data_IF_795677109745
#
_entry.id   IF_795677109745
#
_cell.length_a   1.000
_cell.length_b   1.000
_cell.length_c   1.000
_cell.angle_alpha   90.00
_cell.angle_beta   90.00
_cell.angle_gamma   90.00
#
_symmetry.space_group_name_H-M   'P 1'
#
loop_
_entity.id
_entity.type
_entity.pdbx_description
1 polymer ?
#
# COMPACT_ATOMS: atom_id res chain seq x y z
N UNK A 1 -0.85 0.88 -2.65
CA UNK A 1 -0.33 1.58 -3.26
C UNK A 1 0.35 0.93 -4.10
N UNK A 2 0.60 0.94 -5.68
CA UNK A 2 0.91 0.42 -6.95
C UNK A 2 2.20 1.21 -7.22
N UNK A 3 3.26 0.86 -7.44
CA UNK A 3 4.37 1.38 -8.05
C UNK A 3 4.92 1.22 -9.62
N UNK A 4 4.24 0.90 -10.28
CA UNK A 4 4.29 0.32 -11.56
C UNK A 4 4.27 1.52 -12.36
N UNK A 5 4.89 1.64 -13.31
CA UNK A 5 5.34 2.47 -14.38
C UNK A 5 4.24 2.15 -15.74
N UNK A 6 4.16 0.76 -16.12
CA UNK A 6 3.28 0.59 -17.49
C UNK A 6 2.21 -0.23 -17.02
N UNK A 7 0.65 0.80 -17.73
CA UNK A 7 -0.73 0.93 -17.50
C UNK A 7 -0.83 -0.66 -17.58
N UNK A 8 -0.50 -1.41 -18.91
CA UNK A 8 -1.13 -2.56 -19.24
C UNK A 8 -0.25 -3.87 -18.13
N UNK A 9 0.82 -3.86 -17.93
CA UNK A 9 1.35 -4.59 -17.36
C UNK A 9 0.53 -4.68 -15.83
N UNK A 10 0.08 -3.29 -15.43
CA UNK A 10 -0.38 -3.37 -14.33
C UNK A 10 -1.83 -4.02 -14.05
N UNK A 11 -2.45 -3.55 -15.51
CA UNK A 11 -3.69 -4.19 -15.49
C UNK A 11 -3.85 -5.84 -15.54
N UNK A 12 -2.75 -6.12 -16.01
CA UNK A 12 -2.68 -7.57 -16.82
C UNK A 12 -2.63 -8.52 -15.21
N UNK A 13 -1.50 -7.71 -14.03
CA UNK A 13 -1.12 -8.13 -12.95
C UNK A 13 -2.52 -8.12 -11.99
N UNK A 14 -3.36 -7.00 -11.97
CA UNK A 14 -4.35 -7.28 -11.26
C UNK A 14 -5.58 -7.82 -11.85
N UNK A 15 -5.90 -8.53 -12.85
CA UNK A 15 -6.43 -9.66 -13.68
C UNK A 15 -5.76 -10.70 -13.03
N UNK A 16 -4.59 -10.92 -12.90
CA UNK A 16 -4.01 -11.96 -13.12
C UNK A 16 -3.90 -13.12 -11.50
N UNK A 17 -3.90 -11.32 -10.53
CA UNK A 17 -3.27 -11.71 -8.89
C UNK A 17 -5.05 -11.58 -8.33
N UNK A 18 -6.22 -11.55 -8.83
CA UNK A 18 -7.53 -11.49 -8.59
C UNK A 18 -7.42 -10.45 -6.84
N UNK A 19 -6.88 -9.51 -7.09
CA UNK A 19 -6.75 -8.05 -5.88
C UNK A 19 -8.24 -8.25 -5.81
N UNK A 20 -8.55 -8.35 -4.57
CA UNK A 20 -10.11 -7.88 -3.64
C UNK A 20 -10.11 -6.46 -3.71
N UNK A 21 -9.18 -5.70 -3.10
CA UNK A 21 -9.26 -4.73 -2.80
C UNK A 21 -8.96 -3.23 -4.15
N UNK A 22 -9.04 -2.11 -3.48
CA UNK A 22 -9.02 -0.95 -4.43
C UNK A 22 -7.29 -0.74 -4.28
N UNK A 23 -7.23 -0.71 -5.61
CA UNK A 23 -5.40 -0.45 -6.28
C UNK A 23 -5.57 0.64 -7.22
N UNK A 24 -4.24 1.39 -6.39
CA UNK A 24 -4.03 2.86 -7.30
C UNK A 24 -2.48 2.89 -7.62
N UNK A 25 -2.67 3.44 -8.59
CA UNK A 25 -1.42 4.00 -9.24
C UNK A 25 -0.85 5.31 -10.00
N UNK A 26 -0.01 5.82 -9.55
CA UNK A 26 0.09 7.17 -10.74
C UNK A 26 0.45 7.04 -12.34
N UNK A 27 1.77 5.47 -12.02
CA UNK A 27 2.32 5.48 -13.05
C UNK A 27 3.86 6.08 -13.09
N UNK A 28 3.68 6.35 -11.62
CA UNK A 28 5.57 7.61 -11.78
C UNK A 28 6.47 6.14 -11.43
N UNK A 29 6.15 4.93 -10.38
CA UNK A 29 6.82 4.83 -9.81
C UNK A 29 7.80 4.99 -8.76
N UNK A 30 8.60 4.40 -8.24
CA UNK A 30 9.48 4.60 -7.13
C UNK A 30 10.38 6.02 -7.32
N UNK A 31 10.79 6.23 -8.93
CA UNK A 31 12.04 7.37 -9.04
C UNK A 31 11.03 8.94 -9.47
N UNK A 32 9.59 8.96 -9.31
CA UNK A 32 9.17 10.14 -9.96
C UNK A 32 7.51 10.52 -9.52
N UNK A 33 7.26 9.35 -8.70
CA UNK A 33 5.90 9.58 -8.08
C UNK A 33 6.18 10.18 -6.74
N UNK A 34 5.62 11.86 -6.91
CA UNK A 34 5.43 12.18 -5.40
C UNK A 34 5.45 11.57 -3.78
N UNK A 35 5.07 10.70 -3.77
CA UNK A 35 4.41 9.93 -2.91
C UNK A 35 5.15 9.24 -2.42
N UNK A 36 6.57 8.81 -2.65
CA UNK A 36 7.82 8.31 -2.52
C UNK A 36 8.29 9.17 -1.37
N UNK A 37 8.61 10.92 -1.87
CA UNK A 37 8.96 11.50 -0.33
C UNK A 37 7.66 12.13 0.23
N UNK A 38 6.89 12.11 -0.09
CA UNK A 38 5.45 12.33 0.94
C UNK A 38 5.29 11.29 2.45
N UNK A 39 5.38 9.98 1.72
CA UNK A 39 5.57 9.08 2.60
C UNK A 39 7.13 8.42 3.34
N UNK A 40 8.04 8.95 2.73
CA UNK A 40 9.04 8.19 2.75
C UNK A 40 9.65 7.33 2.48
N UNK A 41 9.18 6.59 1.72
CA UNK A 41 9.57 5.25 1.06
C UNK A 41 11.03 5.26 0.66
N UNK A 42 11.16 3.69 1.67
CA UNK A 42 12.83 3.46 1.01
C UNK A 42 13.09 2.12 0.18
N UNK A 43 11.81 1.69 0.07
CA UNK A 43 11.87 0.30 -0.38
C UNK A 43 10.29 -0.32 -0.68
N UNK A 44 10.08 -1.63 -0.84
CA UNK A 44 8.77 -2.32 -1.49
C UNK A 44 9.04 -3.53 -0.81
N UNK A 45 7.99 -4.46 -0.36
CA UNK A 45 6.67 -3.63 0.05
C UNK A 45 6.81 -2.74 1.17
N UNK A 46 5.83 -1.65 1.41
CA UNK A 46 5.92 -0.79 2.94
C UNK A 46 4.44 -1.03 2.69
N UNK A 47 4.84 -1.02 4.31
CA UNK A 47 2.87 -0.74 4.75
C UNK A 47 2.37 0.04 5.79
N UNK A 48 1.22 0.74 6.02
CA UNK A 48 0.99 2.00 7.11
C UNK A 48 -0.33 1.72 7.19
N UNK A 49 -0.93 1.31 8.57
CA UNK A 49 -2.36 1.69 9.05
C UNK A 49 -2.37 3.30 9.66
N UNK A 50 -3.67 4.21 9.01
CA UNK A 50 -4.31 4.86 9.11
C UNK A 50 -5.17 5.03 9.98
N UNK A 51 -5.84 5.66 10.90
CA UNK A 51 -7.01 5.93 11.36
C UNK A 51 -7.46 6.76 10.50
N UNK A 52 -9.21 6.37 11.56
CA UNK A 52 -9.91 7.42 10.66
C UNK A 52 -10.12 8.86 10.37
N UNK A 53 -9.12 9.86 11.58
CA UNK A 53 -8.73 10.73 11.46
C UNK A 53 -7.29 11.01 10.39
N UNK A 54 -7.29 10.13 9.69
CA UNK A 54 -5.75 10.43 8.82
C UNK A 54 -4.38 10.26 9.50
N UNK A 55 -4.38 9.82 10.58
CA UNK A 55 -3.32 9.66 11.21
C UNK A 55 -2.46 8.29 11.12
N UNK A 56 -0.87 8.44 10.51
CA UNK A 56 -0.12 7.03 10.25
C UNK A 56 0.40 6.33 11.88
N UNK A 57 -0.80 5.58 12.60
CA UNK A 57 -0.59 4.62 13.98
C UNK A 57 0.39 3.79 13.92
N UNK A 58 0.77 2.85 12.64
CA UNK A 58 1.67 2.20 12.34
C UNK A 58 2.29 1.85 11.31
N UNK A 59 3.52 1.77 10.86
CA UNK A 59 4.60 1.30 9.64
C UNK A 59 5.47 0.00 9.77
N UNK A 60 4.82 -0.34 8.56
CA UNK A 60 6.17 -1.63 7.81
C UNK A 60 5.65 -3.34 8.79
N UNK A 61 4.54 -3.00 8.99
CA UNK A 61 3.94 -4.59 9.50
C UNK A 61 3.97 -5.98 8.51
N UNK A 62 3.94 -6.88 8.92
CA UNK A 62 4.75 -7.82 7.70
C UNK A 62 3.94 -9.31 8.50
N UNK A 63 2.98 -9.66 7.08
CA UNK A 63 2.62 -10.87 7.50
C UNK A 63 1.57 -11.49 8.42
N UNK A 64 1.82 -11.98 9.69
CA UNK A 64 0.62 -11.93 10.41
C UNK A 64 0.67 -10.97 11.65
N UNK A 65 1.87 -10.14 11.79
CA UNK A 65 1.95 -8.43 12.39
C UNK A 65 0.86 -7.86 12.33
N UNK A 66 0.24 -7.98 10.80
CA UNK A 66 -1.13 -7.09 10.18
C UNK A 66 -2.12 -7.61 10.76
N UNK A 67 -2.35 -8.81 11.01
CA UNK A 67 -3.76 -9.40 11.45
C UNK A 67 -3.62 -8.92 13.01
N UNK A 68 -2.78 -9.30 13.61
CA UNK A 68 -2.51 -9.33 15.22
C UNK A 68 -3.10 -8.26 15.54
N UNK A 69 -2.03 -6.94 14.55
CA UNK A 69 -2.27 -5.63 15.12
C UNK A 69 -3.69 -4.71 15.01
N UNK A 70 -4.50 -5.29 13.55
CA UNK A 70 -5.75 -4.63 13.18
C UNK A 70 -6.63 -5.29 14.40
N UNK A 71 -6.61 -7.11 14.17
CA UNK A 71 -7.58 -7.03 15.58
C UNK A 71 -7.66 -6.64 17.00
N UNK A 72 -6.73 -5.75 17.32
CA UNK A 72 -6.53 -5.11 18.89
C UNK A 72 -6.94 -3.93 18.45
N UNK A 73 -6.96 -2.91 17.11
CA UNK A 73 -7.67 -2.04 17.06
C UNK A 73 -8.91 -1.97 16.12
N UNK A 74 -9.11 -2.82 15.91
CA UNK A 74 -10.62 -2.72 14.89
C UNK A 74 -11.54 -3.50 15.67
N UNK A 75 -12.38 -2.81 16.67
CA UNK A 75 -13.47 -3.36 17.41
C UNK A 75 -14.76 -3.11 16.57
N UNK A 76 -15.45 -4.23 16.51
CA UNK A 76 -17.18 -4.02 16.27
C UNK A 76 -17.46 -2.63 16.46
#
# INVERSE_FOLDING_TARGET
MMMDTEREQWIRDMKREEIGWLCLTDLKGMKKSPLVDAYNLRGLPDSFVVDPEGYIIRRDLRGGEILDYLSEVVTE
#
